data_IF_721694141628
#
_entry.id   IF_721694141628
#
_cell.length_a   1.000
_cell.length_b   1.000
_cell.length_c   1.000
_cell.angle_alpha   90.00
_cell.angle_beta   90.00
_cell.angle_gamma   90.00
#
_symmetry.space_group_name_H-M   'P 1'
#
loop_
_entity.id
_entity.type
_entity.pdbx_description
1 polymer ?
#
# COMPACT_ATOMS: atom_id res chain seq x y z
N UNK A 1 -53.77 -36.57 4.93
CA UNK A 1 -52.99 -35.39 4.26
C UNK A 1 -51.73 -35.17 5.52
N UNK A 2 -49.85 -35.77 4.91
CA UNK A 2 -49.41 -35.48 6.43
C UNK A 2 -48.43 -34.46 5.36
N UNK A 3 -48.05 -33.25 6.29
CA UNK A 3 -47.44 -32.06 6.22
C UNK A 3 -46.27 -32.52 6.64
N UNK A 4 -45.12 -32.47 5.79
CA UNK A 4 -43.58 -32.63 5.93
C UNK A 4 -43.50 -31.42 6.50
N UNK A 5 -42.75 -31.16 7.34
CA UNK A 5 -41.78 -30.12 7.53
C UNK A 5 -40.70 -30.50 6.97
N UNK A 6 -40.09 -29.73 6.14
CA UNK A 6 -38.29 -29.91 5.41
C UNK A 6 -38.03 -28.64 6.57
N UNK A 7 -37.13 -29.49 7.83
CA UNK A 7 -36.05 -28.68 8.60
C UNK A 7 -34.67 -27.83 7.81
N UNK A 8 -34.94 -27.03 6.92
CA UNK A 8 -33.58 -26.90 6.44
C UNK A 8 -32.37 -26.24 7.21
N UNK A 9 -31.22 -27.11 7.47
CA UNK A 9 -30.45 -26.79 8.30
C UNK A 9 -29.50 -26.01 7.43
N UNK A 10 -29.35 -25.06 7.83
CA UNK A 10 -28.03 -23.82 7.48
C UNK A 10 -27.15 -23.87 7.95
N UNK A 11 -25.87 -24.84 7.50
CA UNK A 11 -24.75 -24.98 7.78
C UNK A 11 -24.29 -23.58 8.13
N UNK A 12 -23.89 -23.33 8.96
CA UNK A 12 -23.34 -22.10 9.36
C UNK A 12 -21.71 -22.18 9.64
N UNK A 13 -21.23 -22.37 8.18
CA UNK A 13 -19.90 -22.60 7.82
C UNK A 13 -18.94 -21.72 8.72
N UNK A 14 -18.15 -22.24 9.81
CA UNK A 14 -17.58 -21.36 10.97
C UNK A 14 -16.51 -21.00 9.90
N UNK A 15 -15.91 -19.45 9.44
CA UNK A 15 -15.21 -19.10 9.01
C UNK A 15 -13.76 -19.69 9.39
N UNK A 16 -12.67 -20.30 8.81
CA UNK A 16 -11.73 -20.45 9.55
C UNK A 16 -11.02 -19.34 9.56
N UNK A 17 -9.95 -19.39 10.82
CA UNK A 17 -8.91 -18.65 10.83
C UNK A 17 -7.89 -18.38 9.71
N UNK A 18 -8.05 -17.50 9.52
CA UNK A 18 -6.88 -17.08 8.30
C UNK A 18 -4.82 -17.42 8.73
N UNK A 19 -4.73 -17.12 10.33
CA UNK A 19 -3.59 -17.36 10.63
C UNK A 19 -3.63 -18.66 10.72
N UNK A 20 -2.57 -19.40 10.19
CA UNK A 20 -2.65 -21.42 10.17
C UNK A 20 -2.23 -21.60 11.40
N UNK A 21 -2.25 -22.75 11.97
CA UNK A 21 -2.43 -23.57 12.72
C UNK A 21 -0.75 -23.68 13.47
N UNK A 22 0.05 -23.25 14.13
CA UNK A 22 1.30 -23.36 14.27
C UNK A 22 1.91 -22.41 13.77
N UNK A 23 1.39 -21.13 13.27
CA UNK A 23 1.85 -19.78 12.73
C UNK A 23 2.62 -19.26 13.74
N UNK A 24 4.11 -19.03 13.41
CA UNK A 24 5.51 -18.36 14.47
C UNK A 24 5.02 -16.93 14.29
N UNK A 25 5.10 -16.39 15.14
CA UNK A 25 4.79 -14.82 15.01
C UNK A 25 7.04 -14.53 15.24
N UNK A 26 7.49 -13.59 14.41
CA UNK A 26 9.40 -14.30 14.11
C UNK A 26 9.39 -12.28 14.60
N UNK A 27 10.41 -12.06 15.09
CA UNK A 27 10.67 -10.67 15.46
C UNK A 27 11.61 -10.45 14.61
N UNK A 28 12.32 -9.52 13.85
CA UNK A 28 12.68 -9.42 12.56
C UNK A 28 13.98 -8.42 12.77
N UNK A 29 13.90 -7.32 13.80
CA UNK A 29 14.72 -5.94 13.86
C UNK A 29 13.86 -5.41 15.12
N UNK A 30 14.72 -5.15 16.05
CA UNK A 30 14.38 -4.08 17.63
C UNK A 30 15.44 -3.09 17.90
N UNK A 31 15.21 -2.44 18.46
CA UNK A 31 15.82 -0.60 18.71
C UNK A 31 15.13 0.51 18.13
N UNK A 32 14.01 0.26 17.73
CA UNK A 32 13.52 1.56 17.25
C UNK A 32 12.65 2.32 18.40
N UNK A 33 12.10 3.52 17.77
CA UNK A 33 11.72 4.54 19.08
C UNK A 33 10.05 4.42 18.80
N UNK A 34 10.06 4.66 17.68
CA UNK A 34 8.24 4.89 17.48
C UNK A 34 8.27 3.99 15.91
N UNK A 35 8.44 2.41 15.40
CA UNK A 35 8.07 2.26 14.17
C UNK A 35 6.89 2.10 13.86
N UNK A 36 6.38 2.70 12.79
CA UNK A 36 4.94 2.66 11.75
C UNK A 36 5.30 2.97 10.01
N UNK A 37 4.30 2.65 10.11
CA UNK A 37 3.91 3.12 8.39
C UNK A 37 4.23 1.89 7.36
N UNK A 38 4.62 0.34 8.02
CA UNK A 38 5.28 -0.61 7.28
C UNK A 38 4.50 -0.76 5.75
N UNK A 39 5.94 -0.96 4.55
CA UNK A 39 4.66 -1.03 3.46
C UNK A 39 6.61 -1.58 2.55
N UNK A 40 5.56 -2.47 1.74
CA UNK A 40 6.66 -3.25 0.93
C UNK A 40 6.91 -2.87 0.10
N UNK A 41 8.27 -2.85 -0.05
CA UNK A 41 8.85 -2.28 -1.29
C UNK A 41 9.38 -3.61 -2.55
N UNK A 42 8.78 -3.96 -3.66
CA UNK A 42 8.92 -5.25 -4.41
C UNK A 42 10.47 -4.94 -4.62
N UNK A 43 11.45 -6.08 -4.89
CA UNK A 43 12.41 -6.00 -4.86
C UNK A 43 13.75 -5.46 -3.72
N UNK A 44 13.10 -5.13 -2.59
CA UNK A 44 14.09 -4.25 -1.71
C UNK A 44 13.75 -5.23 -0.16
N UNK A 45 12.24 -5.10 0.09
CA UNK A 45 12.26 -5.15 1.46
C UNK A 45 11.14 -4.27 2.24
N UNK A 46 10.99 -4.24 3.65
CA UNK A 46 10.10 -4.12 3.85
C UNK A 46 10.64 -1.96 4.04
N UNK A 47 9.96 -1.16 4.02
CA UNK A 47 10.03 0.09 4.25
C UNK A 47 9.06 0.47 5.22
N UNK A 48 9.85 1.01 6.65
CA UNK A 48 8.69 1.36 7.75
C UNK A 48 9.81 2.90 8.46
N UNK A 49 8.47 3.47 8.71
CA UNK A 49 9.22 4.96 9.56
C UNK A 49 9.18 5.17 10.84
N UNK A 50 10.38 5.57 11.13
CA UNK A 50 10.52 5.09 12.90
C UNK A 50 10.45 7.03 13.55
N UNK A 51 9.29 7.34 13.87
CA UNK A 51 8.53 8.42 13.10
C UNK A 51 9.34 9.42 14.33
N UNK A 52 9.88 9.10 15.55
CA UNK A 52 10.85 9.93 16.66
C UNK A 52 12.04 10.18 16.11
N UNK A 53 12.32 8.88 15.72
CA UNK A 53 13.65 9.38 14.81
C UNK A 53 13.89 10.51 13.87
N UNK A 54 12.56 10.81 13.40
CA UNK A 54 12.65 10.97 11.54
C UNK A 54 12.93 10.37 10.80
N UNK A 55 13.13 9.12 10.65
CA UNK A 55 13.96 8.06 9.79
C UNK A 55 12.80 7.08 9.30
N UNK A 56 13.11 6.76 8.00
CA UNK A 56 12.53 5.82 7.04
C UNK A 56 13.73 4.75 6.81
N UNK A 57 13.26 3.41 7.29
CA UNK A 57 14.17 2.50 7.20
C UNK A 57 13.94 1.16 6.43
N UNK A 58 14.72 0.75 5.72
CA UNK A 58 14.51 -0.64 4.85
C UNK A 58 15.11 -1.69 5.62
N UNK A 59 14.36 -2.54 5.80
CA UNK A 59 14.86 -3.89 6.59
C UNK A 59 14.49 -5.10 4.97
N UNK A 60 15.92 -5.53 4.89
CA UNK A 60 16.44 -6.59 3.62
C UNK A 60 15.91 -7.73 4.21
N UNK A 61 15.05 -8.45 3.45
CA UNK A 61 14.85 -9.91 3.63
C UNK A 61 15.87 -11.12 3.23
N UNK A 62 17.05 -10.19 2.67
CA UNK A 62 17.67 -11.36 1.98
C UNK A 62 19.29 -11.44 3.07
N UNK A 63 19.26 -10.16 3.74
CA UNK A 63 20.58 -10.62 5.05
C UNK A 63 20.47 -10.25 6.59
N UNK A 64 18.38 -9.73 6.22
CA UNK A 64 17.92 -10.13 7.91
C UNK A 64 18.47 -7.89 8.52
N UNK A 65 19.12 -7.53 7.27
CA UNK A 65 19.95 -5.82 7.70
C UNK A 65 19.00 -5.09 8.05
N UNK A 66 19.15 -3.99 8.53
CA UNK A 66 18.48 -2.89 8.53
C UNK A 66 19.05 -1.94 7.99
N UNK A 67 18.69 -0.72 7.09
CA UNK A 67 19.46 0.41 7.00
C UNK A 67 18.83 1.70 6.67
N UNK A 68 19.10 2.93 7.19
CA UNK A 68 18.25 4.41 6.50
C UNK A 68 18.04 4.83 5.02
N UNK A 69 16.89 4.53 4.83
CA UNK A 69 15.88 4.44 3.49
C UNK A 69 16.26 6.37 3.36
N UNK A 70 15.88 6.84 3.93
CA UNK A 70 15.44 8.47 4.34
C UNK A 70 15.82 9.22 5.84
N UNK A 71 16.42 9.91 5.88
CA UNK A 71 16.86 10.78 6.79
C UNK A 71 16.74 12.70 6.63
N UNK A 72 16.30 13.11 6.53
CA UNK A 72 15.30 13.35 7.55
C UNK A 72 14.05 12.81 6.86
N UNK A 73 13.12 12.54 7.31
CA UNK A 73 11.79 12.34 6.81
C UNK A 73 10.64 12.97 7.33
N UNK A 74 10.99 13.86 7.91
CA UNK A 74 9.92 15.26 8.51
C UNK A 74 9.02 14.49 9.45
N UNK A 75 9.50 13.57 10.32
CA UNK A 75 8.45 12.54 11.31
C UNK A 75 7.34 11.86 10.56
N UNK A 76 7.86 11.06 9.16
CA UNK A 76 6.87 10.43 8.71
C UNK A 76 6.45 9.43 9.45
N UNK A 77 4.96 9.22 8.93
CA UNK A 77 3.89 8.51 9.68
C UNK A 77 3.64 6.96 8.19
N UNK A 78 2.41 6.79 8.28
CA UNK A 78 1.88 6.04 7.04
C UNK A 78 2.75 6.33 5.79
N UNK A 79 3.02 5.22 5.15
CA UNK A 79 3.71 4.94 3.86
C UNK A 79 3.33 3.80 3.02
N UNK A 80 3.11 4.35 1.67
CA UNK A 80 2.27 3.97 0.85
C UNK A 80 2.82 3.67 -0.21
N UNK A 81 2.34 3.06 -1.30
CA UNK A 81 3.27 3.77 -3.09
C UNK A 81 2.04 4.00 -4.07
N UNK A 82 1.96 4.98 -4.88
CA UNK A 82 1.55 4.87 -5.42
C UNK A 82 1.51 4.26 -6.91
N UNK A 83 0.99 4.49 -7.91
CA UNK A 83 0.65 3.57 -8.94
C UNK A 83 1.79 3.25 -9.64
N UNK A 84 2.28 4.87 -10.08
CA UNK A 84 3.99 4.42 -10.58
C UNK A 84 5.00 4.22 -9.21
N UNK A 85 4.58 3.32 -8.56
CA UNK A 85 5.52 3.14 -7.72
C UNK A 85 6.38 4.21 -6.56
N UNK A 86 5.62 5.44 -6.67
CA UNK A 86 6.29 6.54 -6.20
C UNK A 86 5.70 6.61 -4.16
N UNK A 87 6.48 6.48 -3.76
CA UNK A 87 6.93 6.22 -2.20
C UNK A 87 5.60 7.43 -1.64
N UNK A 88 4.45 7.87 -1.32
CA UNK A 88 3.83 8.69 -0.20
C UNK A 88 3.79 8.30 0.97
N UNK A 89 3.99 9.52 1.08
CA UNK A 89 3.91 9.38 3.02
C UNK A 89 3.71 10.85 3.53
N UNK A 90 3.10 10.76 4.93
CA UNK A 90 2.37 11.49 5.69
C UNK A 90 3.42 11.86 6.48
N UNK A 91 3.68 13.56 6.63
CA UNK A 91 5.20 14.13 7.63
C UNK A 91 4.41 14.72 8.42
N UNK A 92 4.16 14.52 9.87
CA UNK A 92 3.92 14.89 10.82
C UNK A 92 4.19 16.59 11.09
N UNK A 93 5.84 16.24 11.15
CA UNK A 93 6.48 17.54 11.82
C UNK A 93 6.30 18.72 10.63
N UNK A 94 5.87 18.18 9.76
CA UNK A 94 5.38 19.46 8.52
C UNK A 94 4.07 19.33 8.25
N UNK A 95 3.05 18.44 9.02
CA UNK A 95 2.05 18.50 8.79
C UNK A 95 1.26 18.33 7.18
N UNK A 96 1.76 17.24 6.68
CA UNK A 96 1.33 17.79 4.80
C UNK A 96 1.60 16.26 4.45
N UNK A 97 1.22 15.42 3.48
CA UNK A 97 1.26 14.48 2.59
C UNK A 97 2.23 14.58 1.40
N UNK A 98 3.34 14.09 1.20
CA UNK A 98 4.02 14.27 -0.11
C UNK A 98 4.59 13.18 -0.66
N UNK A 99 5.30 13.36 -1.86
CA UNK A 99 5.50 11.71 -2.86
C UNK A 99 7.33 12.20 -2.92
N UNK A 100 7.75 10.79 -2.61
CA UNK A 100 9.16 10.86 -3.31
C UNK A 100 9.25 10.44 -4.83
N UNK A 101 10.23 11.79 -5.53
CA UNK A 101 10.14 11.39 -7.18
C UNK A 101 11.39 10.44 -7.02
N UNK A 102 11.49 10.26 -8.67
CA UNK A 102 12.48 9.82 -9.34
C UNK A 102 13.74 10.01 -8.89
N UNK A 103 14.34 11.42 -8.82
CA UNK A 103 15.62 11.80 -8.15
C UNK A 103 15.88 11.59 -6.22
N UNK A 104 14.57 10.64 -5.91
CA UNK A 104 14.94 10.75 -4.35
C UNK A 104 14.28 11.98 -3.57
N UNK A 105 13.94 12.91 -4.30
CA UNK A 105 13.56 13.91 -3.40
C UNK A 105 12.36 13.98 -3.13
N UNK A 106 11.66 14.84 -2.15
CA UNK A 106 10.06 14.76 -1.42
C UNK A 106 9.50 15.83 -2.19
N UNK A 107 8.95 15.97 -2.24
CA UNK A 107 7.98 16.95 -3.08
C UNK A 107 6.47 16.83 -2.21
N UNK A 108 5.85 17.91 -1.45
CA UNK A 108 4.53 18.29 -1.20
C UNK A 108 3.76 18.10 -1.65
N UNK A 109 2.38 17.47 -1.50
CA UNK A 109 1.00 16.83 -2.57
C UNK A 109 0.10 18.26 -2.11
N UNK A 110 0.00 17.99 -1.01
CA UNK A 110 -0.80 18.92 0.02
C UNK A 110 -0.58 18.91 1.45
N UNK A 111 -0.81 20.06 2.21
CA UNK A 111 -0.60 20.60 3.56
C UNK A 111 -1.12 21.52 4.04
N UNK A 112 -2.34 22.53 3.02
CA UNK A 112 -3.52 23.40 4.21
C UNK A 112 -4.56 22.51 3.70
N UNK A 113 -6.34 22.80 4.42
CA UNK A 113 -6.91 22.33 3.72
C UNK A 113 -8.11 23.74 4.56
N UNK A 114 -8.32 24.82 2.86
CA UNK A 114 -9.40 26.05 3.46
C UNK A 114 -8.53 27.05 3.74
N UNK A 115 -7.14 26.88 3.00
CA UNK A 115 -5.98 27.97 4.04
C UNK A 115 -5.17 27.40 5.39
N UNK A 116 -6.04 26.90 5.80
CA UNK A 116 -5.69 26.08 7.52
C UNK A 116 -4.55 24.74 7.16
N UNK A 117 -3.85 24.73 8.09
CA UNK A 117 -2.50 23.89 8.35
C UNK A 117 -3.53 22.36 8.53
N UNK A 118 -2.98 21.40 8.14
CA UNK A 118 -3.07 19.95 8.52
C UNK A 118 -3.03 19.41 10.32
N UNK A 119 -3.18 19.04 10.94
CA UNK A 119 -3.16 18.25 11.94
C UNK A 119 -1.94 17.58 12.24
N UNK A 120 -2.09 16.50 11.83
CA UNK A 120 -0.83 15.54 11.78
C UNK A 120 -1.42 14.34 10.85
N UNK A 121 -1.22 14.54 9.98
CA UNK A 121 -1.22 13.49 8.63
C UNK A 121 -0.85 12.21 8.78
N UNK A 122 -1.09 10.98 9.51
CA UNK A 122 -1.64 9.95 10.33
C UNK A 122 -1.04 8.46 8.95
N UNK A 123 -2.07 8.41 8.75
CA UNK A 123 -2.15 6.76 7.56
C UNK A 123 -2.78 7.50 6.33
N UNK A 124 -2.17 6.33 5.48
CA UNK A 124 -2.64 6.82 3.81
C UNK A 124 -2.72 5.72 3.29
N UNK A 125 -3.71 5.75 2.30
CA UNK A 125 -3.58 4.50 1.09
C UNK A 125 -4.24 4.99 -0.19
N UNK A 126 -4.00 4.70 -1.30
CA UNK A 126 -3.72 4.78 -2.16
C UNK A 126 -4.62 4.02 -3.17
N UNK A 127 -6.15 4.74 -3.77
CA UNK A 127 -6.86 3.94 -4.59
C UNK A 127 -6.56 3.83 -5.93
N UNK A 128 -7.13 2.82 -6.95
CA UNK A 128 -7.10 2.63 -8.05
C UNK A 128 -6.87 3.47 -9.16
N UNK A 129 -8.01 4.46 -8.83
CA UNK A 129 -7.97 5.48 -9.58
C UNK A 129 -6.26 6.85 -9.46
N UNK A 130 -5.86 6.18 -8.59
CA UNK A 130 -4.37 7.36 -7.83
C UNK A 130 -4.95 8.58 -7.21
N UNK A 131 -6.23 8.56 -6.44
CA UNK A 131 -6.88 9.05 -5.50
C UNK A 131 -5.63 8.75 -4.12
N UNK A 132 -5.72 9.66 -3.49
CA UNK A 132 -4.69 9.44 -2.20
C UNK A 132 -5.82 9.65 -0.94
N UNK A 133 -6.01 8.71 -0.39
CA UNK A 133 -6.98 9.10 1.02
C UNK A 133 -6.12 9.02 2.27
N UNK A 134 -6.13 9.94 3.41
CA UNK A 134 -5.39 9.91 4.25
C UNK A 134 -6.53 10.31 5.64
N UNK A 135 -5.75 10.02 6.95
CA UNK A 135 -6.88 10.64 8.34
C UNK A 135 -5.42 11.75 8.23
N UNK A 136 -6.24 12.73 9.58
CA UNK A 136 -5.46 13.75 9.70
C UNK A 136 -5.90 14.35 11.48
N UNK A 137 -5.62 13.29 12.58
CA UNK A 137 -5.49 13.02 13.51
C UNK A 137 -4.63 14.51 13.90
N UNK A 138 -5.05 15.27 15.45
CA UNK A 138 -4.16 16.08 16.54
C UNK A 138 -2.86 14.80 17.30
N UNK A 139 -2.81 14.02 16.55
CA UNK A 139 -1.42 12.93 17.39
C UNK A 139 -0.55 14.31 17.11
N UNK A 140 0.35 14.22 18.09
CA UNK A 140 1.93 15.06 18.17
C UNK A 140 1.55 16.12 17.62
N UNK A 141 0.97 17.06 17.20
CA UNK A 141 0.97 18.88 17.13
C UNK A 141 2.30 18.55 17.69
N UNK A 142 3.28 19.65 16.00
CA UNK A 142 4.49 19.88 17.51
C UNK A 142 4.74 20.78 18.23
N UNK A 143 5.58 20.78 18.98
CA UNK A 143 5.67 21.81 20.48
C UNK A 143 5.46 23.17 20.35
N UNK A 144 4.42 23.57 20.79
CA UNK A 144 4.00 25.08 20.78
C UNK A 144 3.38 25.64 19.18
N UNK A 145 2.79 25.01 18.48
CA UNK A 145 1.74 24.68 17.75
C UNK A 145 0.53 24.22 17.82
N UNK A 146 -0.69 24.63 17.02
CA UNK A 146 -1.85 24.64 17.56
C UNK A 146 -2.75 23.93 16.28
N UNK A 147 -3.82 23.26 16.96
CA UNK A 147 -4.49 22.68 15.53
C UNK A 147 -5.27 24.18 15.21
N UNK A 148 -5.13 24.18 13.71
CA UNK A 148 -5.85 25.95 13.09
C UNK A 148 -7.09 25.20 12.48
N UNK A 149 -7.65 23.67 12.21
CA UNK A 149 -8.83 22.97 11.61
C UNK A 149 -9.67 23.23 12.75
N UNK A 150 -9.75 22.59 14.02
CA UNK A 150 -10.87 22.52 14.94
C UNK A 150 -11.41 21.63 14.56
N UNK A 151 -11.00 20.49 14.09
CA UNK A 151 -11.69 19.15 14.00
C UNK A 151 -10.27 18.10 13.32
N UNK A 152 -10.65 16.96 13.44
CA UNK A 152 -10.14 16.16 12.77
C UNK A 152 -10.60 15.34 11.30
N UNK A 153 -9.62 14.78 10.86
CA UNK A 153 -11.00 14.90 9.12
C UNK A 153 -10.17 13.55 8.59
N UNK A 154 -10.84 12.90 7.72
CA UNK A 154 -10.12 12.22 6.73
C UNK A 154 -10.43 13.00 5.64
N UNK A 155 -9.65 12.87 4.69
CA UNK A 155 -9.14 13.75 2.92
C UNK A 155 -8.79 12.52 1.81
N UNK A 156 -9.62 13.06 1.16
CA UNK A 156 -9.07 12.90 -0.53
C UNK A 156 -8.84 13.67 -0.80
N UNK A 157 -7.48 13.50 -1.87
CA UNK A 157 -6.81 14.10 -2.64
C UNK A 157 -6.98 13.56 -4.13
N UNK A 158 -7.51 14.03 -5.01
CA UNK A 158 -7.40 13.53 -6.19
C UNK A 158 -5.95 13.52 -7.42
N UNK A 159 -6.50 12.60 -8.08
CA UNK A 159 -4.95 12.76 -9.10
C UNK A 159 -5.01 14.01 -9.82
N UNK A 160 -5.79 15.06 -9.75
CA UNK A 160 -5.55 16.36 -10.83
C UNK A 160 -5.67 17.37 -9.69
N UNK A 161 -4.89 17.13 -7.77
CA UNK A 161 -4.89 17.79 -6.86
C UNK A 161 -6.18 18.79 -6.38
N UNK A 162 -7.31 17.90 -6.42
CA UNK A 162 -8.12 18.86 -5.94
C UNK A 162 -8.50 17.87 -4.52
N UNK A 163 -8.10 18.52 -3.25
CA UNK A 163 -8.57 17.98 -2.07
C UNK A 163 -9.87 18.31 -1.83
N UNK A 164 -10.51 17.10 -0.95
CA UNK A 164 -11.85 17.27 -0.80
C UNK A 164 -12.15 16.70 1.22
N UNK A 165 -12.62 16.83 1.74
CA UNK A 165 -12.73 16.77 3.23
C UNK A 165 -14.26 15.46 3.09
N UNK A 166 -13.95 14.53 3.83
CA UNK A 166 -14.87 13.70 3.80
C UNK A 166 -15.46 12.79 4.75
N UNK A 167 -14.90 13.53 5.74
CA UNK A 167 -16.02 13.24 7.33
C UNK A 167 -14.98 13.83 8.43
N UNK A 168 -15.41 14.61 8.93
CA UNK A 168 -14.68 15.17 10.44
C UNK A 168 -15.57 15.26 11.82
N UNK A 169 -16.27 14.21 11.75
CA UNK A 169 -16.77 13.34 13.12
C UNK A 169 -16.39 13.00 13.61
N UNK A 170 -15.19 12.42 13.65
CA UNK A 170 -13.88 11.42 14.59
C UNK A 170 -13.37 12.38 15.47
N UNK A 171 -13.07 11.66 16.69
CA UNK A 171 -11.93 11.93 17.68
C UNK A 171 -10.65 11.92 17.18
N UNK A 172 -10.23 10.67 17.35
CA UNK A 172 -8.55 10.10 16.61
C UNK A 172 -9.02 9.43 15.31
N UNK A 173 -9.09 10.12 13.80
CA UNK A 173 -9.10 8.77 12.77
C UNK A 173 -7.73 8.60 12.80
N UNK A 174 -7.33 7.11 12.54
CA UNK A 174 -6.13 6.77 12.82
C UNK A 174 -5.92 5.66 11.46
N UNK A 175 -6.17 4.48 11.50
CA UNK A 175 -5.70 3.15 10.20
C UNK A 175 -6.84 3.68 9.50
N UNK A 176 -6.61 3.72 8.18
CA UNK A 176 -7.40 3.22 6.81
C UNK A 176 -7.06 2.39 5.68
N UNK A 177 -7.95 1.45 5.04
CA UNK A 177 -8.10 0.94 4.01
C UNK A 177 -8.88 1.07 3.12
N UNK A 178 -9.32 0.44 2.18
CA UNK A 178 -10.38 0.12 1.44
C UNK A 178 -10.68 -1.61 1.37
N UNK A 179 -11.73 -1.82 1.09
CA UNK A 179 -12.35 -3.01 0.45
C UNK A 179 -11.18 -4.04 -0.78
N UNK A 180 -10.78 -5.13 -0.83
CA UNK A 180 -10.17 -5.24 -2.36
C UNK A 180 -10.93 -4.91 -3.39
N UNK A 181 -12.21 -4.80 -3.57
CA UNK A 181 -13.03 -3.83 -5.06
C UNK A 181 -12.93 -2.67 -4.59
N UNK A 182 -12.86 -2.05 -3.59
CA UNK A 182 -12.54 -0.23 -3.34
C UNK A 182 -14.39 0.28 -3.43
N UNK A 183 -15.21 -0.85 -3.13
CA UNK A 183 -16.58 -0.32 -2.58
C UNK A 183 -16.47 -0.08 -1.32
N UNK A 184 -15.90 -0.22 -0.46
CA UNK A 184 -15.73 -0.02 1.00
C UNK A 184 -14.27 0.85 1.31
N UNK A 185 -15.13 2.01 2.24
CA UNK A 185 -13.70 2.16 2.97
C UNK A 185 -13.82 2.06 4.49
N UNK A 186 -12.78 1.50 4.98
CA UNK A 186 -12.61 1.26 6.72
C UNK A 186 -11.59 2.69 7.14
N UNK A 187 -11.82 3.62 8.30
CA UNK A 187 -11.33 4.04 8.99
C UNK A 187 -11.62 3.64 10.68
N UNK A 188 -10.30 3.60 11.68
CA UNK A 188 -10.77 3.69 12.96
C UNK A 188 -10.89 4.69 13.25
N UNK A 189 -11.87 4.72 14.93
CA UNK A 189 -11.37 5.75 15.54
C UNK A 189 -10.27 4.99 16.87
N UNK A 190 -9.27 5.68 16.88
CA UNK A 190 -8.09 5.07 17.90
C UNK A 190 -8.36 5.19 19.30
N UNK A 191 -8.95 6.20 19.33
CA UNK A 191 -9.50 6.41 21.14
C UNK A 191 -10.59 5.59 21.16
N UNK A 192 -11.64 5.76 20.24
CA UNK A 192 -12.81 4.50 20.75
C UNK A 192 -12.85 3.39 20.64
N UNK A 193 -11.40 3.16 19.66
CA UNK A 193 -11.60 1.33 19.37
C UNK A 193 -12.45 1.27 18.72
N UNK A 194 -13.15 1.86 17.69
CA UNK A 194 -14.56 1.31 16.89
C UNK A 194 -13.66 1.77 15.29
N UNK A 195 -13.88 0.77 14.82
CA UNK A 195 -13.83 0.94 13.41
C UNK A 195 -15.04 0.98 12.27
N UNK A 196 -15.22 1.82 11.50
CA UNK A 196 -16.10 2.09 10.74
C UNK A 196 -16.01 1.99 9.37
N UNK A 197 -17.46 1.48 8.67
CA UNK A 197 -17.38 1.61 7.58
C UNK A 197 -17.75 2.52 6.37
N UNK A 198 -17.66 3.09 5.00
CA UNK A 198 -18.54 3.98 4.08
C UNK A 198 -18.60 2.59 3.01
N UNK A 199 -19.71 3.10 2.28
CA UNK A 199 -19.95 2.66 0.86
C UNK A 199 -19.19 3.35 0.17
N UNK A 200 -18.36 3.23 -0.95
CA UNK A 200 -17.87 4.30 -2.06
C UNK A 200 -18.81 4.43 -3.00
N UNK A 201 -19.44 5.46 -2.80
CA UNK A 201 -20.46 5.22 -4.37
C UNK A 201 -19.63 5.53 -5.50
N UNK A 202 -19.43 6.56 -5.88
CA UNK A 202 -18.41 7.06 -6.69
C UNK A 202 -16.62 7.61 -6.66
N UNK A 203 -16.26 8.36 -7.17
CA UNK A 203 -14.94 8.66 -6.95
C UNK A 203 -14.34 9.44 -5.86
N UNK A 204 -15.73 9.96 -5.58
CA UNK A 204 -15.05 11.15 -4.35
C UNK A 204 -16.27 11.34 -3.56
N UNK A 205 -17.22 10.00 -2.99
CA UNK A 205 -18.59 10.33 -2.28
C UNK A 205 -18.47 8.75 -1.76
N UNK A 206 -18.40 9.38 -0.31
CA UNK A 206 -18.36 7.99 0.76
C UNK A 206 -20.33 7.89 1.15
N UNK A 207 -20.88 6.93 1.50
CA UNK A 207 -21.83 6.84 2.15
C UNK A 207 -22.45 6.15 2.87
N UNK A 208 -23.40 5.78 3.78
CA UNK A 208 -23.92 4.76 4.68
C UNK A 208 -22.95 4.21 5.33
N UNK A 209 -22.20 5.25 6.64
CA UNK A 209 -21.64 5.06 7.70
C UNK A 209 -21.86 4.56 8.51
N UNK A 210 -21.55 3.48 9.21
CA UNK A 210 -21.76 2.59 10.35
C UNK A 210 -20.13 2.31 10.80
N UNK A 211 -20.86 1.75 12.38
CA UNK A 211 -20.09 0.99 12.57
C UNK A 211 -19.76 -0.43 12.59
N UNK A 212 -18.91 -0.89 12.15
CA UNK A 212 -18.28 -2.49 11.76
C UNK A 212 -18.04 -3.19 12.83
N UNK A 213 -17.14 -2.87 13.78
CA UNK A 213 -16.59 -3.50 14.74
C UNK A 213 -16.46 -2.51 16.01
N UNK A 214 -16.59 -2.80 17.30
CA UNK A 214 -16.18 -2.27 18.50
C UNK A 214 -15.03 -3.21 19.00
N UNK A 215 -13.49 -2.58 19.61
CA UNK A 215 -12.53 -3.64 19.92
C UNK A 215 -13.43 -3.41 21.42
N UNK A 216 -13.13 -4.96 21.91
CA UNK A 216 -13.70 -4.47 23.28
C UNK A 216 -12.22 -4.73 23.82
N UNK A 217 -11.68 -3.81 24.37
CA UNK A 217 -10.29 -3.95 25.20
C UNK A 217 -10.06 -2.48 25.08
N UNK A 218 -9.19 -2.04 26.06
CA UNK A 218 -8.96 -0.55 26.58
C UNK A 218 -7.62 -0.23 26.04
N UNK A 219 -7.41 0.89 25.47
CA UNK A 219 -6.21 0.99 24.19
C UNK A 219 -6.58 1.89 23.31
N UNK A 220 -6.02 1.31 22.04
CA UNK A 220 -5.93 2.74 20.99
C UNK A 220 -6.15 1.67 20.01
N UNK A 221 -6.93 1.31 18.75
CA UNK A 221 -7.28 0.93 17.55
C UNK A 221 -6.01 2.03 16.22
N UNK A 222 -5.36 1.08 15.62
CA UNK A 222 -4.23 1.73 14.83
C UNK A 222 -4.12 1.53 13.58
N UNK A 223 -3.39 1.02 13.50
CA UNK A 223 -3.09 0.76 11.38
C UNK A 223 -3.87 -0.63 11.13
N UNK A 224 -4.46 -0.25 10.15
CA UNK A 224 -5.23 -1.43 9.13
C UNK A 224 -4.80 -1.27 7.98
N UNK A 225 -5.22 -3.03 7.25
CA UNK A 225 -5.03 -3.39 5.91
C UNK A 225 -6.33 -4.53 5.98
N UNK A 226 -6.40 -5.14 4.50
CA UNK A 226 -7.25 -6.05 4.06
C UNK A 226 -6.42 -6.80 3.82
N UNK A 227 -7.04 -8.15 3.63
CA UNK A 227 -6.87 -9.12 2.58
C UNK A 227 -7.49 -9.17 1.35
N UNK A 228 -7.23 -10.36 -0.11
CA UNK A 228 -7.69 -10.29 -1.20
C UNK A 228 -9.14 -11.16 -0.90
N UNK A 229 -9.52 -11.60 0.39
CA UNK A 229 -10.56 -11.81 1.24
C UNK A 229 -11.22 -10.76 1.56
N UNK A 230 -10.96 -9.74 1.57
CA UNK A 230 -12.03 -8.72 2.52
C UNK A 230 -11.56 -8.62 3.92
N UNK A 231 -10.74 -9.67 4.40
CA UNK A 231 -10.31 -9.98 5.85
C UNK A 231 -9.83 -8.71 6.21
N UNK A 232 -10.36 -7.80 7.26
CA UNK A 232 -9.48 -6.76 8.02
C UNK A 232 -8.87 -7.44 8.77
N UNK A 233 -7.41 -6.87 8.79
CA UNK A 233 -6.44 -6.89 10.14
C UNK A 233 -6.19 -5.42 10.48
N UNK A 234 -6.50 -5.29 11.68
CA UNK A 234 -6.23 -3.83 12.30
C UNK A 234 -5.85 -4.11 13.51
N UNK A 235 -4.66 -3.71 13.71
CA UNK A 235 -3.70 -3.15 14.86
C UNK A 235 -4.69 -2.67 15.88
N UNK A 236 -4.22 -3.07 17.32
CA UNK A 236 -4.92 -2.35 18.75
C UNK A 236 -4.38 -3.10 19.74
N UNK A 237 -5.22 -2.83 20.79
CA UNK A 237 -5.08 -3.70 22.48
C UNK A 237 -4.86 -4.50 22.22
N UNK A 238 -3.06 -5.46 22.78
CA UNK A 238 -2.72 -6.69 22.48
C UNK A 238 -2.53 -6.84 21.58
N UNK A 239 -2.47 -6.88 20.08
CA UNK A 239 -2.64 -7.62 19.06
C UNK A 239 -3.27 -6.77 18.03
N UNK A 240 -2.83 -7.76 16.81
CA UNK A 240 -3.87 -7.63 15.34
C UNK A 240 -5.23 -8.29 15.45
N UNK A 241 -6.57 -7.68 15.36
CA UNK A 241 -7.81 -8.44 15.76
C UNK A 241 -7.89 -8.12 13.84
N UNK A 242 -8.78 -9.47 13.71
CA UNK A 242 -8.89 -10.20 11.83
C UNK A 242 -10.51 -10.45 12.22
N UNK A 243 -11.03 -9.59 11.36
CA UNK A 243 -12.69 -9.40 11.58
C UNK A 243 -13.05 -9.58 9.87
N UNK A 244 -14.00 -10.51 9.67
CA UNK A 244 -14.52 -10.87 8.17
C UNK A 244 -15.43 -9.45 7.84
N UNK A 245 -15.25 -9.01 6.76
CA UNK A 245 -15.71 -7.92 5.92
C UNK A 245 -16.95 -7.93 6.39
N UNK A 246 -17.94 -8.56 6.86
CA UNK A 246 -19.13 -7.74 7.40
C UNK A 246 -18.55 -8.29 9.08
N UNK A 247 -17.78 -7.77 9.69
CA UNK A 247 -17.40 -7.07 11.03
C UNK A 247 -17.64 -7.96 12.43
N UNK A 248 -17.58 -9.18 11.85
CA UNK A 248 -17.88 -10.45 12.34
C UNK A 248 -16.20 -11.08 12.78
N UNK A 249 -15.55 -10.82 14.47
CA UNK A 249 -14.90 -11.37 15.02
C UNK A 249 -13.99 -12.40 14.59
N UNK A 250 -12.84 -12.92 14.21
CA UNK A 250 -12.37 -14.48 12.94
C UNK A 250 -11.52 -15.35 14.22
N UNK A 251 -10.13 -13.42 14.66
CA UNK A 251 -9.08 -14.02 15.45
C UNK A 251 -8.64 -13.00 15.66
N UNK A 252 -7.21 -13.59 16.42
CA UNK A 252 -6.36 -12.22 16.82
C UNK A 252 -4.62 -13.00 17.00
N UNK A 253 -3.52 -11.84 16.51
CA UNK A 253 -2.68 -12.47 16.35
C UNK A 253 -1.83 -11.39 17.94
N UNK A 254 -1.91 -12.21 18.75
CA UNK A 254 -1.16 -11.68 20.08
C UNK A 254 -0.38 -11.43 19.94
N UNK A 255 0.69 -10.11 20.31
CA UNK A 255 1.55 -9.63 20.41
C UNK A 255 2.28 -9.58 21.88
N UNK A 256 3.40 -9.21 21.47
CA UNK A 256 4.36 -9.35 22.92
C UNK A 256 4.61 -7.62 23.18
N UNK A 257 4.40 -6.86 22.37
CA UNK A 257 4.76 -5.68 22.17
C UNK A 257 3.41 -5.04 21.73
N UNK A 258 2.91 -3.40 21.57
CA UNK A 258 1.90 -3.13 20.94
C UNK A 258 2.24 -2.49 19.99
N UNK A 259 1.11 -3.24 19.21
CA UNK A 259 1.36 -2.80 17.89
C UNK A 259 0.74 -1.60 17.46
N UNK A 260 1.42 -0.61 16.52
CA UNK A 260 1.51 0.53 15.37
C UNK A 260 0.57 0.03 14.20
N UNK A 261 1.19 -0.71 13.47
CA UNK A 261 0.44 -0.55 11.68
C UNK A 261 0.86 -1.82 11.79
N UNK A 262 0.04 -2.66 10.43
CA UNK A 262 0.52 -3.70 10.08
C UNK A 262 0.44 -3.44 8.05
N UNK A 263 1.11 -4.42 7.56
CA UNK A 263 1.10 -4.57 5.99
C UNK A 263 1.37 -5.42 5.51
N UNK A 264 1.07 -6.03 4.20
CA UNK A 264 1.12 -7.32 3.46
C UNK A 264 2.65 -7.09 2.64
N UNK A 265 3.31 -8.20 2.84
CA UNK A 265 4.83 -8.10 2.35
C UNK A 265 5.02 -9.61 1.42
N UNK A 266 6.62 -9.66 1.21
CA UNK A 266 7.13 -10.81 0.33
C UNK A 266 6.34 -10.77 -1.24
N UNK A 267 7.18 -11.37 -1.86
CA UNK A 267 6.64 -11.79 -3.83
C UNK A 267 5.45 -12.13 -3.73
N UNK A 268 4.67 -13.04 -2.70
CA UNK A 268 3.55 -13.76 -2.57
C UNK A 268 2.05 -12.99 -1.99
N UNK A 269 2.64 -11.91 -1.25
CA UNK A 269 1.88 -11.02 -0.28
C UNK A 269 1.26 -11.90 0.92
N UNK A 270 1.61 -13.21 1.37
CA UNK A 270 1.21 -13.97 2.41
C UNK A 270 1.90 -13.96 3.63
N UNK A 271 2.64 -12.68 3.68
CA UNK A 271 3.34 -12.53 4.82
C UNK A 271 3.05 -11.36 5.32
N UNK A 272 2.25 -10.94 6.68
CA UNK A 272 2.06 -9.67 7.84
C UNK A 272 3.03 -8.86 8.45
N UNK A 273 3.68 -8.35 7.96
CA UNK A 273 4.63 -7.68 8.80
C UNK A 273 4.11 -6.34 9.43
N UNK A 274 4.32 -6.31 10.78
CA UNK A 274 3.74 -5.52 11.86
C UNK A 274 4.94 -4.46 12.57
N UNK A 275 4.53 -3.29 12.59
CA UNK A 275 5.52 -2.45 13.51
C UNK A 275 5.01 -2.88 15.10
N UNK A 276 5.42 -2.88 16.23
CA UNK A 276 5.06 -2.46 17.44
C UNK A 276 6.16 -2.58 18.24
N UNK A 277 5.85 -1.58 19.52
CA UNK A 277 7.07 -1.05 20.86
C UNK A 277 7.75 -0.39 19.96
N UNK A 278 8.83 -1.27 20.22
CA UNK A 278 10.64 -0.95 19.61
C UNK A 278 11.11 -1.97 18.34
N UNK A 279 10.09 -2.35 17.71
CA UNK A 279 10.20 -3.83 17.09
C UNK A 279 9.37 -3.96 15.45
N UNK A 280 10.00 -4.88 14.75
CA UNK A 280 9.15 -4.87 13.57
C UNK A 280 8.94 -6.52 13.56
N UNK A 281 7.85 -6.77 13.51
CA UNK A 281 7.52 -8.54 13.07
C UNK A 281 7.21 -8.90 11.86
N UNK A 282 6.72 -10.39 11.61
CA UNK A 282 6.43 -10.88 10.60
C UNK A 282 5.60 -12.41 11.01
N UNK A 283 4.39 -12.55 10.79
CA UNK A 283 4.21 -13.90 10.49
C UNK A 283 3.44 -14.10 9.04
N UNK A 284 3.74 -15.42 9.12
CA UNK A 284 2.90 -16.07 7.33
C UNK A 284 1.65 -16.43 7.05
N UNK A 285 0.94 -16.19 6.92
CA UNK A 285 -0.67 -16.05 6.79
C UNK A 285 -1.30 -17.54 5.79
N UNK A 286 -2.52 -18.09 5.61
CA UNK A 286 -3.27 -18.81 4.54
C UNK A 286 -3.35 -17.71 3.60
N UNK A 287 -4.30 -16.36 3.58
CA UNK A 287 -4.49 -15.52 2.60
C UNK A 287 -3.73 -14.91 1.95
N UNK A 288 -3.51 -14.09 0.91
CA UNK A 288 -3.03 -12.92 0.41
C UNK A 288 -2.90 -11.55 0.66
N UNK A 289 -2.60 -10.94 0.84
CA UNK A 289 -2.85 -9.30 0.94
C UNK A 289 -2.81 -8.70 -0.26
N UNK A 290 -3.96 -7.73 -0.22
CA UNK A 290 -4.09 -6.59 -1.57
C UNK A 290 -2.79 -6.40 -1.58
N UNK A 291 -2.47 -6.02 -2.63
CA UNK A 291 -1.32 -5.08 -3.25
C UNK A 291 -1.42 -3.76 -3.28
N UNK A 292 -1.14 -2.63 -2.42
CA UNK A 292 -1.42 -1.39 -1.94
C UNK A 292 -0.70 -0.91 -3.40
N UNK A 293 1.02 -0.90 -4.09
CA UNK A 293 1.66 -1.31 -4.89
C UNK A 293 1.59 -1.97 -5.78
N UNK A 294 0.51 -1.49 -7.32
CA UNK A 294 0.83 -2.23 -8.29
C UNK A 294 -0.25 -3.29 -8.57
N UNK A 295 -1.33 -2.99 -9.45
CA UNK A 295 -1.87 -3.67 -10.56
C UNK A 295 -2.85 -4.89 -10.17
N UNK A 296 -3.81 -4.66 -9.69
CA UNK A 296 -5.10 -5.61 -10.31
C UNK A 296 -5.30 -5.41 -12.15
N UNK A 297 -4.95 -6.33 -12.31
CA UNK A 297 -5.28 -6.07 -13.76
C UNK A 297 -6.51 -5.96 -14.43
N UNK A 298 -6.83 -4.44 -14.45
CA UNK A 298 -7.89 -3.63 -15.59
C UNK A 298 -7.53 -2.84 -16.00
N UNK A 299 -6.79 -1.62 -16.68
CA UNK A 299 -6.94 -0.35 -16.65
C UNK A 299 -5.63 0.12 -16.87
N UNK A 300 -4.58 -0.65 -16.67
CA UNK A 300 -2.98 0.24 -17.12
C UNK A 300 -2.24 -0.56 -17.86
N UNK A 301 -1.66 0.14 -18.81
CA UNK A 301 -0.44 -0.68 -19.26
C UNK A 301 1.09 -0.45 -18.56
N UNK A 302 1.16 -1.98 -18.16
CA UNK A 302 3.05 -2.26 -17.48
C UNK A 302 4.14 -1.79 -18.50
N UNK A 303 4.90 -2.07 -18.06
CA UNK A 303 6.49 -2.46 -19.16
C UNK A 303 7.36 -2.72 -17.39
N UNK A 304 7.44 -4.08 -17.64
CA UNK A 304 8.44 -4.35 -16.08
C UNK A 304 9.71 -4.50 -16.57
N UNK A 305 10.53 -4.72 -15.41
CA UNK A 305 11.92 -4.42 -15.87
C UNK A 305 12.34 -5.86 -16.17
N UNK A 306 13.23 -5.58 -16.96
CA UNK A 306 13.57 -7.09 -17.35
C UNK A 306 14.04 -7.85 -16.72
N UNK A 307 14.63 -9.42 -17.28
CA UNK A 307 15.56 -10.25 -16.83
C UNK A 307 15.75 -11.65 -17.65
N UNK A 308 16.94 -11.92 -17.02
CA UNK A 308 18.11 -11.40 -16.38
C UNK A 308 18.64 -9.58 -16.73
N UNK A 309 19.09 -8.61 -15.83
CA UNK A 309 19.55 -7.60 -16.19
C UNK A 309 21.05 -7.48 -14.73
N UNK A 310 22.12 -7.35 -15.36
CA UNK A 310 22.57 -6.95 -16.90
C UNK A 310 22.25 -8.82 -17.46
N UNK A 311 22.09 -8.87 -18.64
CA UNK A 311 21.89 -9.49 -19.75
C UNK A 311 23.16 -10.06 -20.34
N UNK A 312 23.15 -11.44 -20.87
CA UNK A 312 23.95 -12.11 -22.13
C UNK A 312 23.65 -13.67 -22.10
N UNK A 313 23.33 -13.93 -22.66
CA UNK A 313 23.10 -13.40 -24.32
C UNK A 313 21.55 -13.35 -24.80
N UNK A 314 21.18 -13.07 -23.23
CA UNK A 314 19.51 -12.08 -24.07
C UNK A 314 18.68 -12.03 -22.48
N UNK A 315 17.41 -11.54 -22.79
CA UNK A 315 16.57 -11.00 -21.70
C UNK A 315 15.22 -11.09 -22.22
N UNK A 316 14.30 -11.02 -21.18
CA UNK A 316 12.83 -11.66 -20.89
C UNK A 316 12.37 -9.80 -20.65
N UNK A 317 11.81 -9.07 -21.54
CA UNK A 317 10.60 -7.97 -21.08
C UNK A 317 9.57 -8.56 -21.48
N UNK A 318 8.96 -7.77 -19.91
CA UNK A 318 6.83 -8.19 -19.58
C UNK A 318 6.55 -7.29 -19.51
N UNK A 319 5.41 -6.82 -20.47
CA UNK A 319 4.37 -6.04 -20.56
C UNK A 319 2.92 -6.78 -20.36
N UNK A 320 1.56 -5.59 -19.62
CA UNK A 320 0.68 -5.73 -19.51
C UNK A 320 0.05 -4.53 -20.35
N UNK A 321 -1.18 -5.24 -21.35
CA UNK A 321 -2.01 -4.11 -21.61
C UNK A 321 -3.56 -4.23 -21.25
N UNK A 322 -3.94 -3.33 -20.95
CA UNK A 322 -5.36 -2.90 -19.71
C UNK A 322 -6.68 -3.28 -21.10
N UNK A 323 -5.95 -3.18 -22.58
CA UNK A 323 -7.59 -2.76 -23.26
C UNK A 323 -6.37 -3.44 -24.99
N UNK A 324 -7.09 -3.77 -25.54
CA UNK A 324 -7.29 -3.65 -26.86
C UNK A 324 -6.06 -2.25 -27.56
N UNK A 325 -5.03 -2.61 -28.39
CA UNK A 325 -4.43 -0.92 -28.96
C UNK A 325 -3.30 -1.70 -29.64
N UNK A 326 -2.63 -0.66 -30.33
CA UNK A 326 -1.61 -0.60 -31.46
C UNK A 326 -0.21 -0.22 -30.41
N UNK A 327 0.58 -1.46 -30.24
CA UNK A 327 1.74 -1.22 -28.89
C UNK A 327 2.83 -1.48 -29.72
N UNK A 328 3.67 -0.35 -30.31
CA UNK A 328 5.23 -0.88 -30.64
C UNK A 328 6.00 -0.98 -29.38
N UNK A 329 6.73 -2.13 -29.02
CA UNK A 329 7.95 -2.10 -28.26
C UNK A 329 9.11 -2.72 -29.30
N UNK A 330 9.74 -1.49 -28.47
CA UNK A 330 11.03 -0.95 -29.23
C UNK A 330 12.35 -0.72 -28.08
N UNK A 331 13.45 -1.45 -29.02
CA UNK A 331 14.59 -1.08 -27.95
C UNK A 331 15.69 0.04 -28.90
N UNK A 332 16.15 0.70 -27.96
CA UNK A 332 16.98 2.04 -28.08
C UNK A 332 18.08 1.50 -27.76
N UNK A 333 19.34 2.18 -28.04
CA UNK A 333 20.68 2.05 -27.85
C UNK A 333 20.77 4.03 -27.07
N UNK A 334 21.92 3.62 -26.35
CA UNK A 334 22.32 4.84 -25.37
C UNK A 334 22.49 6.12 -25.58
N UNK A 335 22.22 6.13 -27.06
CA UNK A 335 22.70 7.86 -27.62
C UNK A 335 20.72 7.80 -28.47
N UNK A 336 19.71 6.75 -28.01
CA UNK A 336 18.49 7.22 -28.31
C UNK A 336 18.10 6.46 -30.13
N UNK A 337 19.10 5.70 -30.62
CA UNK A 337 18.86 4.84 -31.92
C UNK A 337 18.11 3.88 -31.54
N UNK A 338 17.52 3.22 -32.73
CA UNK A 338 16.28 2.41 -32.20
C UNK A 338 17.31 0.99 -33.07
N UNK A 339 17.08 -0.09 -31.89
CA UNK A 339 18.07 -1.01 -32.52
C UNK A 339 16.94 -1.97 -33.01
N UNK A 340 15.88 -2.43 -32.33
CA UNK A 340 15.15 -3.53 -32.74
C UNK A 340 13.56 -2.89 -32.22
N UNK A 341 12.74 -3.65 -32.82
CA UNK A 341 11.29 -3.34 -32.83
C UNK A 341 11.16 -5.17 -32.17
N UNK A 342 10.63 -4.70 -30.83
CA UNK A 342 10.08 -6.43 -30.52
C UNK A 342 8.64 -6.99 -30.93
N UNK A 343 7.77 -5.98 -30.63
CA UNK A 343 6.36 -5.89 -30.86
C UNK A 343 5.87 -5.05 -31.80
N UNK A 344 5.51 -5.50 -32.92
CA UNK A 344 4.40 -3.77 -33.69
C UNK A 344 2.77 -4.57 -34.07
N UNK A 345 1.94 -3.50 -33.93
CA UNK A 345 1.05 -3.90 -34.55
C UNK A 345 -0.38 -3.81 -33.14
N UNK A 346 -1.34 -4.28 -33.18
CA UNK A 346 -2.15 -4.51 -32.00
C UNK A 346 -2.82 -5.96 -31.89
N UNK A 347 -2.73 -5.69 -30.52
CA UNK A 347 -2.75 -6.88 -29.35
C UNK A 347 -3.80 -6.74 -28.45
N UNK A 348 -4.55 -7.55 -28.33
CA UNK A 348 -5.68 -7.83 -27.26
C UNK A 348 -5.20 -7.41 -25.60
N UNK A 349 -6.03 -7.22 -24.82
CA UNK A 349 -5.99 -7.27 -23.78
C UNK A 349 -5.36 -8.49 -23.22
N UNK A 350 -4.27 -8.29 -21.95
CA UNK A 350 -3.23 -9.27 -21.65
C UNK A 350 -2.01 -9.07 -21.31
N UNK A 351 -1.09 -10.07 -20.60
CA UNK A 351 -0.15 -10.04 -20.25
C UNK A 351 0.87 -10.89 -21.30
N UNK A 352 1.85 -10.01 -21.84
CA UNK A 352 3.05 -10.15 -22.68
C UNK A 352 4.93 -10.25 -22.23
N UNK A 353 5.12 -11.22 -23.15
CA UNK A 353 6.27 -11.14 -22.60
C UNK A 353 7.45 -11.54 -23.98
N UNK A 354 8.67 -10.86 -24.34
CA UNK A 354 8.98 -11.16 -25.64
C UNK A 354 10.35 -11.13 -25.34
N UNK A 355 11.31 -12.28 -26.06
CA UNK A 355 12.57 -12.71 -25.75
C UNK A 355 13.48 -11.41 -26.38
N UNK A 356 14.13 -10.45 -26.19
CA UNK A 356 15.59 -9.86 -26.80
C UNK A 356 16.85 -10.58 -27.18
N UNK A 357 17.76 -11.20 -27.84
CA UNK A 357 18.75 -11.88 -27.91
C UNK A 357 19.83 -10.77 -28.61
N UNK A 358 20.51 -10.54 -27.13
CA UNK A 358 21.64 -9.33 -27.37
C UNK A 358 23.03 -10.34 -27.78
N UNK A 359 23.05 -11.02 -28.55
CA UNK A 359 23.63 -11.75 -28.87
C UNK A 359 24.87 -10.82 -30.48
N UNK A 360 24.00 -10.05 -31.19
CA UNK A 360 24.44 -9.30 -32.11
C UNK A 360 24.58 -7.60 -31.76
N UNK A 361 24.88 -7.17 -30.50
CA UNK A 361 24.70 -5.91 -29.73
C UNK A 361 25.79 -5.95 -28.77
N UNK A 362 26.70 -4.89 -28.40
CA UNK A 362 27.31 -4.42 -28.03
C UNK A 362 27.62 -4.48 -26.30
N UNK A 363 28.27 -4.80 -25.85
CA UNK A 363 27.97 -4.43 -24.09
C UNK A 363 28.06 -2.90 -24.16
N UNK A 364 26.73 -2.73 -23.07
CA UNK A 364 26.38 -1.09 -22.78
C UNK A 364 25.22 -1.20 -22.53
N UNK A 365 24.31 0.36 -22.24
CA UNK A 365 22.95 0.57 -21.60
C UNK A 365 22.34 0.91 -22.90
N UNK A 366 21.24 0.19 -22.70
CA UNK A 366 20.02 -0.02 -23.52
C UNK A 366 18.72 0.64 -23.19
N UNK A 367 18.03 1.29 -23.77
CA UNK A 367 16.63 1.19 -23.09
C UNK A 367 15.67 0.85 -24.57
N UNK A 368 14.26 -0.29 -23.61
CA UNK A 368 13.16 -0.32 -24.41
C UNK A 368 12.43 0.51 -24.01
N UNK A 369 11.09 0.70 -25.05
CA UNK A 369 10.30 1.94 -24.66
C UNK A 369 8.65 1.10 -25.39
N UNK A 370 7.47 0.71 -24.52
CA UNK A 370 6.55 0.48 -24.66
C UNK A 370 5.79 1.84 -25.03
N UNK A 371 4.88 1.92 -26.70
CA UNK A 371 3.92 2.82 -26.66
C UNK A 371 2.93 2.43 -27.07
N UNK A 372 1.72 3.08 -26.64
CA UNK A 372 0.08 2.80 -27.01
C UNK A 372 -0.17 4.67 -27.59
N UNK A 373 -1.27 4.87 -28.16
CA UNK A 373 -1.95 6.06 -28.75
C UNK A 373 -1.61 7.23 -27.62
N UNK A 374 -1.61 6.94 -26.34
CA UNK A 374 -1.60 8.13 -25.47
C UNK A 374 -0.91 7.78 -24.11
N UNK A 375 -0.10 6.65 -24.28
CA UNK A 375 0.91 6.21 -23.32
C UNK A 375 2.14 5.86 -23.54
N UNK A 376 3.37 6.20 -22.95
CA UNK A 376 4.87 5.72 -23.21
C UNK A 376 5.06 5.83 -21.49
N UNK A 377 6.41 4.51 -21.95
CA UNK A 377 6.97 3.90 -20.54
C UNK A 377 8.24 3.24 -21.40
N UNK A 378 9.40 4.20 -20.89
CA UNK A 378 10.52 3.62 -20.92
C UNK A 378 11.34 2.74 -19.87
N UNK A 379 12.49 1.71 -19.87
CA UNK A 379 13.11 1.25 -19.18
C UNK A 379 14.27 1.39 -19.25
N UNK A 380 15.42 1.35 -18.59
CA UNK A 380 17.07 1.39 -18.92
C UNK A 380 17.17 -0.60 -19.04
N UNK A 381 17.88 -1.17 -19.73
CA UNK A 381 18.63 -2.76 -19.33
C UNK A 381 19.91 -2.10 -19.75
N UNK A 382 21.26 -3.08 -19.17
CA UNK A 382 22.27 -3.60 -19.68
C UNK A 382 23.17 -4.52 -20.02
N UNK A 383 23.13 -4.69 -21.39
CA UNK A 383 24.31 -5.60 -21.70
C UNK A 383 25.59 -5.86 -21.51
N UNK A 384 25.89 -7.31 -20.78
CA UNK A 384 27.81 -7.39 -20.85
C UNK A 384 27.94 -8.46 -21.23
N UNK A 385 29.06 -8.38 -21.95
CA UNK A 385 29.72 -9.55 -23.03
C UNK A 385 30.85 -9.88 -21.99
#
# INVERSE_FOLDING_TARGET
MKSLFLIAFTSIALSQSPVPAGAQLEKLATGFQQPEGPVWKDGAGLLFSDIARSTIYLWSPVDSSTSVYLHPSDSSNGLTFDRQGRLILTQMLKRRVSRQVIDGSITPLVSTYNGKQFNCPNDVVVRSDGSIFFTDPDFNIPAGQQSQLHFQGIYRLSPTGTLQLLDSTFDKPNGICFSPDEKKLYVNDSHKCIIYVWDVINDSTLANKTVLYTIPAMGYADGMKTDEDGTIYCTGPTGVWILSPSGVYLDKIAMPETPSNCNWGDADRRTLYITAGSSIYRIRMTTTGVRTSGFRKSGFYELRENYPDPCDPGTMIKFHLPTECDVPLCVFDGIGREVTTLVSGTLPTGDYSRHWDTSEVSSGVYFYRLSTGSYVIARKLIVLK
#
